data_IF_344978312392
#
_entry.id   IF_344978312392
#
_cell.length_a   1.000
_cell.length_b   1.000
_cell.length_c   1.000
_cell.angle_alpha   90.00
_cell.angle_beta   90.00
_cell.angle_gamma   90.00
#
_symmetry.space_group_name_H-M   'P 1'
#
loop_
_entity.id
_entity.type
_entity.pdbx_description
1 polymer ?
#
# COMPACT_ATOMS: atom_id res chain seq x y z
N UNK A 1 -2.79 -7.79 10.50
CA UNK A 1 -3.66 -6.15 10.92
C UNK A 1 -3.40 -5.28 10.48
N UNK A 2 -4.10 -4.39 9.73
CA UNK A 2 -4.43 -2.95 9.51
C UNK A 2 -3.75 -2.11 10.95
N UNK A 3 -2.85 -1.54 10.85
CA UNK A 3 -2.12 -0.94 12.22
C UNK A 3 -3.00 0.48 11.96
N UNK A 4 -3.79 0.74 13.13
CA UNK A 4 -4.36 1.99 13.50
C UNK A 4 -4.11 2.75 14.75
N UNK A 5 -3.89 4.03 13.85
CA UNK A 5 -3.15 4.68 14.82
C UNK A 5 -4.15 5.99 15.53
N UNK A 6 -4.25 7.18 16.24
CA UNK A 6 -5.26 8.24 16.73
C UNK A 6 -4.20 9.35 15.85
N UNK A 7 -5.16 10.25 15.51
CA UNK A 7 -4.27 11.53 14.81
C UNK A 7 -2.98 11.59 15.34
N UNK A 8 -2.90 12.14 16.65
CA UNK A 8 -1.62 12.64 16.97
C UNK A 8 -0.44 11.62 17.02
N UNK A 9 -0.80 10.29 16.71
CA UNK A 9 0.15 9.55 16.60
C UNK A 9 0.19 9.12 15.08
N UNK A 10 -0.39 8.90 14.64
CA UNK A 10 -0.20 9.37 13.26
C UNK A 10 0.95 10.33 12.74
N UNK A 11 0.52 11.71 13.04
CA UNK A 11 1.38 12.94 12.94
C UNK A 11 2.79 12.74 13.18
N UNK A 12 3.22 12.21 14.29
CA UNK A 12 4.09 11.74 15.10
C UNK A 12 5.24 11.20 14.39
N UNK A 13 4.23 9.90 13.81
CA UNK A 13 4.83 8.71 12.79
C UNK A 13 5.31 9.46 11.56
N UNK A 14 4.07 10.34 10.78
CA UNK A 14 4.55 11.04 10.02
C UNK A 14 6.01 12.00 9.81
N UNK A 15 5.96 12.53 11.32
CA UNK A 15 7.20 14.07 11.28
C UNK A 15 8.62 12.89 11.95
N UNK A 16 8.77 11.98 12.36
CA UNK A 16 10.01 10.69 12.64
C UNK A 16 10.11 9.85 11.06
N UNK A 17 9.20 9.69 10.10
CA UNK A 17 9.64 9.27 9.15
C UNK A 17 8.63 9.72 8.25
N UNK A 18 9.16 10.36 7.02
CA UNK A 18 8.59 11.13 6.15
C UNK A 18 7.96 10.47 5.33
N UNK A 19 8.64 9.56 4.98
CA UNK A 19 8.10 8.13 3.72
C UNK A 19 6.87 7.24 4.07
N UNK A 20 6.08 7.91 5.54
CA UNK A 20 5.15 6.57 5.71
C UNK A 20 3.96 7.75 5.68
N UNK A 21 2.83 7.10 5.51
CA UNK A 21 1.43 7.65 4.74
C UNK A 21 0.23 6.84 5.97
N UNK A 22 -0.84 8.10 6.02
CA UNK A 22 -1.92 7.53 6.94
C UNK A 22 -3.11 7.55 6.06
N UNK A 23 -4.02 6.67 6.27
CA UNK A 23 -6.10 7.33 5.34
C UNK A 23 -6.78 6.63 6.20
N UNK A 24 -7.94 7.38 6.15
CA UNK A 24 -8.99 7.05 7.11
C UNK A 24 -10.11 7.29 5.69
N UNK A 25 -11.36 6.11 5.68
CA UNK A 25 -12.36 6.24 4.81
C UNK A 25 -13.31 6.48 5.72
N UNK A 26 -14.41 7.32 4.82
CA UNK A 26 -15.85 7.77 5.64
C UNK A 26 -16.94 8.38 4.68
N UNK A 27 -17.88 7.55 4.07
CA UNK A 27 -18.58 6.71 3.08
C UNK A 27 -17.17 6.97 1.58
N UNK A 28 -17.71 8.24 0.92
CA UNK A 28 -17.29 7.61 -0.52
C UNK A 28 -16.08 8.67 -0.17
N UNK A 29 -15.60 9.52 0.88
CA UNK A 29 -14.51 10.16 1.32
C UNK A 29 -13.72 9.73 1.59
N UNK A 30 -12.35 9.56 1.03
CA UNK A 30 -10.69 9.52 1.28
C UNK A 30 -9.81 10.23 2.41
N UNK A 31 -9.57 10.56 3.39
CA UNK A 31 -8.68 11.35 4.24
C UNK A 31 -6.88 11.07 4.18
N UNK A 32 -6.19 11.78 3.61
CA UNK A 32 -4.72 11.30 3.53
C UNK A 32 -4.06 12.30 4.32
N UNK A 33 -3.32 11.85 5.38
CA UNK A 33 -2.18 12.32 6.31
C UNK A 33 -0.51 12.17 5.62
N UNK A 34 -0.21 13.17 5.15
CA UNK A 34 1.03 12.96 4.66
C UNK A 34 2.27 14.27 5.14
N UNK A 35 3.41 14.09 4.81
CA UNK A 35 4.22 16.02 5.57
C UNK A 35 4.13 15.83 3.75
N UNK A 36 4.57 17.60 3.85
CA UNK A 36 4.55 18.42 2.86
C UNK A 36 6.09 19.42 3.56
N UNK A 37 6.34 19.99 2.84
CA UNK A 37 7.37 21.09 2.86
C UNK A 37 7.11 22.27 3.87
N UNK A 38 7.58 21.92 5.52
CA UNK A 38 7.38 22.76 6.13
C UNK A 38 5.68 22.29 6.69
N UNK A 39 5.54 21.42 6.65
CA UNK A 39 4.19 20.98 7.59
C UNK A 39 3.21 19.77 7.38
N UNK A 40 2.13 18.99 8.01
CA UNK A 40 1.29 17.78 7.79
C UNK A 40 0.35 18.43 7.13
N UNK A 41 -0.11 18.06 5.92
CA UNK A 41 -1.40 18.09 5.16
C UNK A 41 -2.10 17.22 4.65
N UNK A 42 -3.43 17.50 5.02
CA UNK A 42 -4.92 16.34 5.14
C UNK A 42 -5.65 16.50 3.68
N UNK A 43 -4.80 15.57 2.72
CA UNK A 43 -5.38 15.14 1.53
C UNK A 43 -6.84 14.79 1.00
N UNK A 44 -7.83 15.10 0.38
CA UNK A 44 -9.22 14.63 0.54
C UNK A 44 -9.51 14.34 -1.04
N UNK A 45 -9.87 12.58 -1.09
CA UNK A 45 -10.50 12.36 -2.45
C UNK A 45 -11.91 11.84 -2.53
N UNK A 46 -12.76 11.95 -3.25
CA UNK A 46 -14.08 11.69 -3.42
C UNK A 46 -15.07 12.92 -2.24
N UNK A 47 -14.77 13.84 -1.58
CA UNK A 47 -15.21 14.72 -0.74
C UNK A 47 -16.37 15.61 -1.43
N UNK A 48 -17.04 14.97 -2.56
CA UNK A 48 -18.32 15.96 -3.03
C UNK A 48 -18.92 16.81 -2.00
N UNK A 49 -18.58 18.14 -2.33
CA UNK A 49 -19.96 19.17 -1.83
C UNK A 49 -19.12 19.68 -0.26
N UNK A 50 -18.14 19.08 -0.06
CA UNK A 50 -17.60 19.55 1.23
C UNK A 50 -15.73 20.30 1.06
N UNK A 51 -16.88 22.04 1.77
CA UNK A 51 -15.52 23.07 1.15
C UNK A 51 -14.11 22.93 1.96
N UNK A 52 -14.37 22.02 2.93
CA UNK A 52 -13.36 21.92 4.33
C UNK A 52 -13.19 20.83 4.22
N UNK A 53 -11.75 20.01 4.59
CA UNK A 53 -11.71 18.70 5.31
C UNK A 53 -10.89 19.23 6.62
N UNK A 54 -11.88 18.62 8.08
CA UNK A 54 -11.20 18.93 8.98
C UNK A 54 -10.51 17.78 9.35
N UNK A 55 -9.45 17.92 9.98
CA UNK A 55 -8.88 17.01 10.68
C UNK A 55 -9.30 16.64 11.94
N UNK A 56 -10.26 15.61 11.87
CA UNK A 56 -10.45 14.88 13.03
C UNK A 56 -8.86 14.43 14.51
N UNK A 57 -9.05 14.93 15.36
CA UNK A 57 -8.05 14.63 16.73
C UNK A 57 -8.69 13.46 17.29
N UNK A 58 -9.77 12.64 17.10
CA UNK A 58 -10.43 11.11 17.68
C UNK A 58 -10.57 10.36 16.13
N UNK A 59 -9.88 11.01 14.82
CA UNK A 59 -9.89 9.92 13.52
C UNK A 59 -9.02 8.62 13.93
N UNK A 60 -9.50 7.65 13.56
CA UNK A 60 -8.72 6.27 13.47
C UNK A 60 -7.75 6.20 12.24
N UNK A 61 -6.71 5.88 12.25
CA UNK A 61 -5.84 6.21 10.62
C UNK A 61 -4.81 5.41 10.70
N UNK A 62 -5.22 4.34 9.09
CA UNK A 62 -4.53 3.49 8.80
C UNK A 62 -3.44 3.59 8.50
N UNK A 63 -2.35 2.79 8.54
CA UNK A 63 -1.37 2.90 8.16
C UNK A 63 -0.97 2.52 6.67
N UNK A 64 -0.82 3.39 5.52
CA UNK A 64 -0.61 3.01 4.15
C UNK A 64 0.64 2.49 3.90
N UNK A 65 0.30 1.01 3.46
CA UNK A 65 2.01 0.59 3.01
C UNK A 65 2.31 0.98 1.87
N UNK A 66 3.11 1.39 2.12
CA UNK A 66 3.85 1.77 0.67
C UNK A 66 4.68 1.05 -0.15
N UNK A 67 5.35 0.75 -1.26
CA UNK A 67 5.59 -0.20 -1.88
C UNK A 67 7.54 -0.53 -0.99
N UNK A 68 7.48 -1.60 -0.96
CA UNK A 68 8.83 -2.32 0.07
C UNK A 68 9.68 -2.59 -1.56
N UNK A 69 11.15 -2.79 -1.01
CA UNK A 69 12.13 -3.93 -2.03
C UNK A 69 11.88 -4.58 -1.82
N UNK A 70 12.09 -5.99 -2.84
CA UNK A 70 11.28 -7.78 -2.96
C UNK A 70 12.69 -8.18 -1.55
N UNK A 71 13.89 -8.07 -1.53
CA UNK A 71 14.23 -8.19 -0.16
C UNK A 71 13.41 -8.26 1.05
N UNK A 72 12.33 -6.72 1.15
CA UNK A 72 12.03 -6.40 2.50
C UNK A 72 10.78 -7.44 2.48
N UNK A 73 10.53 -8.00 1.25
CA UNK A 73 9.13 -8.63 1.11
C UNK A 73 9.31 -10.24 1.83
N UNK A 74 10.72 -10.46 1.16
CA UNK A 74 11.44 -11.73 1.52
C UNK A 74 11.51 -12.10 2.57
N UNK A 75 11.81 -10.66 3.51
CA UNK A 75 12.09 -11.43 4.77
C UNK A 75 11.06 -11.20 5.82
N UNK A 76 9.65 -10.65 5.25
CA UNK A 76 8.67 -10.39 6.03
C UNK A 76 7.40 -11.98 5.98
N UNK A 77 7.50 -12.06 7.28
CA UNK A 77 6.76 -13.17 7.67
C UNK A 77 5.25 -12.84 7.32
N UNK A 78 4.75 -11.94 6.47
CA UNK A 78 3.14 -10.84 5.51
C UNK A 78 3.12 -11.91 4.60
N UNK A 79 1.67 -11.75 3.91
CA UNK A 79 1.24 -11.80 2.84
C UNK A 79 1.53 -10.92 2.08
N UNK A 80 2.39 -10.99 0.38
CA UNK A 80 3.04 -10.01 -0.27
C UNK A 80 2.09 -10.26 -1.84
N UNK A 81 2.08 -8.83 -2.09
CA UNK A 81 1.45 -8.08 -3.25
C UNK A 81 2.60 -7.37 -4.30
N UNK A 82 2.37 -7.87 -5.33
CA UNK A 82 3.18 -7.13 -6.47
C UNK A 82 2.41 -6.44 -7.68
N UNK A 83 2.69 -5.17 -7.85
CA UNK A 83 2.22 -4.08 -8.72
C UNK A 83 3.17 -3.82 -9.86
N UNK A 84 3.31 -4.31 -11.09
CA UNK A 84 4.00 -3.54 -12.24
C UNK A 84 3.02 -4.17 -13.66
N UNK A 85 3.91 -3.23 -14.57
CA UNK A 85 3.33 -3.12 -15.81
C UNK A 85 2.83 -4.60 -16.62
N UNK A 86 3.80 -5.30 -16.59
CA UNK A 86 3.52 -7.12 -17.24
C UNK A 86 2.68 -7.46 -16.45
N UNK A 87 2.40 -6.91 -15.16
CA UNK A 87 1.49 -8.02 -14.98
C UNK A 87 -0.74 -7.47 -15.04
N UNK A 88 -0.24 -6.19 -15.66
CA UNK A 88 -1.42 -5.56 -16.06
C UNK A 88 -1.76 -6.07 -17.46
N UNK A 89 -1.20 -6.93 -17.83
CA UNK A 89 -1.53 -7.79 -19.51
C UNK A 89 -1.36 -8.82 -19.27
N UNK A 90 -1.53 -9.69 -18.21
CA UNK A 90 -1.88 -11.41 -18.00
C UNK A 90 -3.32 -11.33 -18.16
N UNK A 91 -3.73 -12.16 -18.09
CA UNK A 91 -5.30 -12.66 -19.56
C UNK A 91 -5.84 -12.31 -17.70
N UNK A 92 -7.73 -11.82 -18.07
CA UNK A 92 -8.25 -11.86 -17.02
C UNK A 92 -9.25 -12.94 -16.25
N UNK A 93 -8.72 -13.95 -16.30
CA UNK A 93 -9.06 -15.22 -15.13
C UNK A 93 -8.19 -15.39 -14.12
N UNK A 94 -6.57 -14.67 -14.11
CA UNK A 94 -5.69 -15.23 -13.04
C UNK A 94 -5.27 -13.52 -12.24
N UNK A 95 -5.43 -12.45 -13.34
CA UNK A 95 -5.66 -11.31 -13.08
C UNK A 95 -6.04 -10.95 -11.50
N UNK A 96 -7.08 -11.32 -11.06
CA UNK A 96 -7.84 -11.18 -9.68
C UNK A 96 -7.12 -11.85 -8.36
N UNK A 97 -6.27 -13.27 -9.00
CA UNK A 97 -5.92 -13.68 -7.62
C UNK A 97 -4.25 -13.30 -7.51
N UNK A 98 -3.63 -12.18 -8.84
CA UNK A 98 -2.27 -11.83 -8.87
C UNK A 98 -2.42 -10.15 -8.03
N UNK A 99 -3.67 -9.98 -8.52
CA UNK A 99 -3.55 -8.67 -7.45
C UNK A 99 -3.77 -8.60 -5.82
N UNK A 100 -4.24 -10.03 -5.81
CA UNK A 100 -4.68 -10.22 -3.57
C UNK A 100 -2.96 -10.12 -3.38
N UNK A 101 -3.26 -10.20 -2.18
CA UNK A 101 -2.09 -10.63 -1.25
C UNK A 101 -1.93 -12.02 -1.07
N UNK A 102 -0.37 -12.51 -1.63
CA UNK A 102 -0.61 -13.94 -1.41
C UNK A 102 0.53 -14.65 -0.54
N UNK A 103 0.70 -15.65 0.18
CA UNK A 103 2.14 -16.32 0.77
C UNK A 103 2.98 -16.08 -0.59
N UNK A 104 4.28 -15.24 0.02
CA UNK A 104 5.30 -15.32 -1.21
C UNK A 104 5.54 -16.57 -1.86
N UNK A 105 5.83 -17.59 -1.50
CA UNK A 105 5.88 -19.15 -2.46
C UNK A 105 4.44 -19.70 -3.26
N UNK A 106 3.49 -19.24 -3.08
CA UNK A 106 2.67 -18.87 -4.24
C UNK A 106 2.31 -17.83 -5.00
N UNK A 107 2.60 -16.91 -4.48
CA UNK A 107 3.07 -15.58 -5.15
C UNK A 107 4.07 -15.85 -6.55
N UNK A 108 5.21 -16.60 -6.25
CA UNK A 108 6.57 -16.92 -6.94
C UNK A 108 6.25 -18.17 -7.58
N UNK A 109 5.28 -18.78 -7.68
CA UNK A 109 4.90 -20.06 -8.39
C UNK A 109 3.94 -19.31 -9.77
N UNK A 110 2.84 -18.72 -9.39
CA UNK A 110 2.18 -18.10 -10.21
C UNK A 110 2.93 -17.42 -11.19
N UNK A 111 3.73 -16.52 -10.82
CA UNK A 111 4.53 -15.16 -11.56
C UNK A 111 5.66 -16.49 -12.14
N UNK A 112 6.43 -17.51 -12.11
CA UNK A 112 7.34 -18.19 -12.69
C UNK A 112 6.14 -19.31 -13.61
N UNK A 113 5.47 -19.38 -13.48
CA UNK A 113 4.03 -19.85 -14.77
C UNK A 113 3.72 -18.94 -15.13
N UNK A 114 3.43 -18.14 -15.22
CA UNK A 114 2.64 -16.73 -16.50
C UNK A 114 4.29 -15.84 -16.77
N UNK A 115 5.21 -15.63 -16.50
CA UNK A 115 6.44 -15.06 -16.71
C UNK A 115 7.30 -16.25 -17.72
N UNK A 116 8.33 -15.82 -18.34
CA UNK A 116 9.04 -16.16 -19.08
C UNK A 116 10.18 -15.48 -17.55
N UNK A 117 11.78 -16.01 -18.15
CA UNK A 117 12.67 -15.79 -17.10
C UNK A 117 12.87 -14.37 -16.81
N UNK A 118 13.39 -13.53 -18.38
CA UNK A 118 13.55 -12.10 -18.33
C UNK A 118 12.60 -11.40 -17.52
N UNK A 119 11.33 -11.47 -18.06
CA UNK A 119 10.09 -10.66 -17.05
C UNK A 119 9.66 -11.28 -15.97
N UNK A 120 10.50 -11.98 -15.43
CA UNK A 120 10.34 -12.27 -13.69
C UNK A 120 11.08 -11.88 -13.08
N UNK A 121 12.45 -11.67 -13.59
CA UNK A 121 13.51 -11.21 -13.03
C UNK A 121 13.05 -9.24 -12.89
N UNK A 122 12.63 -8.62 -14.53
CA UNK A 122 12.36 -7.85 -14.54
C UNK A 122 11.33 -6.85 -13.30
N UNK A 123 9.81 -8.48 -12.93
CA UNK A 123 9.12 -7.85 -11.82
C UNK A 123 9.79 -7.84 -10.73
N UNK A 124 10.43 -8.41 -10.14
CA UNK A 124 11.21 -9.19 -9.24
C UNK A 124 12.13 -7.64 -8.65
N UNK A 125 12.69 -6.96 -9.76
CA UNK A 125 13.43 -5.72 -9.62
C UNK A 125 12.93 -4.61 -9.26
N UNK A 126 12.04 -4.37 -10.25
CA UNK A 126 11.36 -2.84 -10.84
C UNK A 126 9.84 -3.15 -10.16
N UNK A 127 9.37 -4.28 -9.66
CA UNK A 127 7.91 -4.29 -9.11
C UNK A 127 8.07 -3.70 -7.45
N UNK A 128 6.45 -3.05 -7.63
CA UNK A 128 6.13 -1.97 -6.42
C UNK A 128 5.53 -3.48 -5.27
N UNK A 129 6.43 -3.73 -4.13
CA UNK A 129 6.28 -4.86 -3.40
C UNK A 129 5.39 -4.01 -2.33
N UNK A 130 4.76 -4.87 -2.11
CA UNK A 130 3.50 -4.55 -0.83
C UNK A 130 3.50 -5.39 0.18
N UNK A 131 3.42 -5.38 1.52
CA UNK A 131 2.62 -6.46 2.78
C UNK A 131 2.20 -6.27 3.37
N UNK A 132 1.07 -7.35 3.64
CA UNK A 132 0.37 -6.91 4.86
C UNK A 132 0.52 -8.19 6.19
N UNK A 133 0.80 -7.89 7.32
CA UNK A 133 1.19 -8.15 8.04
C UNK A 133 0.88 -9.44 8.82
N UNK A 134 0.91 -10.54 8.92
CA UNK A 134 0.73 -11.71 9.51
C UNK A 134 -0.48 -11.60 10.40
N UNK A 135 -1.23 -12.13 10.91
CA UNK A 135 -2.56 -12.09 11.82
C UNK A 135 -1.91 -12.82 12.95
#
# INVERSE_FOLDING_TARGET
>A
MEKIYKTWEAMKMLTENPKLKFKVESGDCTQTLLLVSGGIRVDCEGCYGCQTCSLRLDGKWKEVQGPVTFMEAVESDGRVKVEHVLLSKLTKCRESTLKQYNPLCDLMYLLGRELLSSELKEVILNGKWYIKGAD
#
